data_IF_795453304487
#
_entry.id   IF_795453304487
#
_cell.length_a   1.000
_cell.length_b   1.000
_cell.length_c   1.000
_cell.angle_alpha   90.00
_cell.angle_beta   90.00
_cell.angle_gamma   90.00
#
_symmetry.space_group_name_H-M   'P 1'
#
loop_
_entity.id
_entity.type
_entity.pdbx_description
1 polymer ?
#
# COMPACT_ATOMS: atom_id res chain seq x y z
N UNK A 1 -22.24 10.14 1.87
CA UNK A 1 -22.35 8.96 0.60
C UNK A 1 -21.40 8.69 -0.06
N UNK A 2 -21.18 9.68 -0.95
CA UNK A 2 -20.04 9.78 -1.97
C UNK A 2 -18.63 9.77 -1.36
N UNK A 3 -18.02 9.91 -0.50
CA UNK A 3 -17.16 9.62 0.20
C UNK A 3 -17.05 7.84 0.64
N UNK A 4 -18.28 7.25 1.04
CA UNK A 4 -18.08 6.43 1.51
C UNK A 4 -18.36 5.35 0.28
N UNK A 5 -18.71 5.08 -0.80
CA UNK A 5 -18.79 4.30 -2.23
C UNK A 5 -17.10 4.59 -2.70
N UNK A 6 -16.56 5.59 -2.32
CA UNK A 6 -15.28 6.20 -3.13
C UNK A 6 -13.96 5.37 -2.33
N UNK A 7 -13.96 5.45 -0.92
CA UNK A 7 -13.22 4.77 0.00
C UNK A 7 -14.18 5.12 1.63
N UNK A 8 -13.78 3.52 2.05
CA UNK A 8 -14.39 3.63 3.57
C UNK A 8 -13.73 4.01 4.86
N UNK A 9 -12.31 4.33 4.63
CA UNK A 9 -11.50 4.95 5.60
C UNK A 9 -11.38 6.43 5.36
N UNK A 10 -11.70 6.65 4.23
CA UNK A 10 -11.97 8.00 4.24
C UNK A 10 -13.51 8.63 4.91
N UNK A 11 -14.43 8.08 4.68
CA UNK A 11 -15.28 8.03 5.47
C UNK A 11 -15.38 8.20 6.58
N UNK A 12 -14.51 7.08 7.40
CA UNK A 12 -14.50 7.00 8.31
C UNK A 12 -13.36 8.37 9.11
N UNK A 13 -12.80 9.06 8.32
CA UNK A 13 -11.74 10.25 9.02
C UNK A 13 -13.03 11.61 8.69
N UNK A 14 -13.13 11.57 7.61
CA UNK A 14 -14.55 12.82 7.36
C UNK A 14 -15.52 12.44 8.50
N UNK A 15 -16.39 11.45 9.14
CA UNK A 15 -16.65 11.60 10.60
C UNK A 15 -16.22 11.94 11.78
N UNK A 16 -15.09 11.82 11.61
CA UNK A 16 -14.28 11.90 12.95
C UNK A 16 -13.52 13.28 12.89
N UNK A 17 -13.30 13.67 11.48
CA UNK A 17 -13.35 15.19 11.56
C UNK A 17 -14.76 16.19 11.93
N UNK A 18 -16.04 16.10 11.27
CA UNK A 18 -17.04 16.71 11.91
C UNK A 18 -17.39 16.21 13.27
N UNK A 19 -17.25 15.21 13.69
CA UNK A 19 -17.19 15.20 15.37
C UNK A 19 -16.23 16.25 15.80
N UNK A 20 -15.27 16.18 16.06
CA UNK A 20 -14.74 16.96 16.33
C UNK A 20 -14.54 18.55 16.31
N UNK A 21 -15.09 18.75 14.82
CA UNK A 21 -15.26 20.45 14.75
C UNK A 21 -16.36 20.67 15.36
N UNK A 22 -17.64 20.32 15.55
CA UNK A 22 -18.57 20.37 15.91
C UNK A 22 -18.48 20.71 17.45
N UNK A 23 -17.96 19.98 18.08
CA UNK A 23 -16.94 19.55 19.38
C UNK A 23 -16.30 20.85 19.46
N UNK A 24 -15.44 21.35 19.29
CA UNK A 24 -14.27 22.83 18.88
C UNK A 24 -15.70 23.61 19.28
N UNK A 25 -16.14 23.62 18.06
CA UNK A 25 -16.98 24.74 17.58
C UNK A 25 -17.80 25.35 18.88
N UNK A 26 -18.27 24.51 19.68
CA UNK A 26 -19.16 24.26 21.06
C UNK A 26 -18.55 24.88 22.12
N UNK A 27 -17.07 24.65 22.12
CA UNK A 27 -16.40 24.83 23.30
C UNK A 27 -16.00 26.49 23.42
N UNK A 28 -15.76 26.71 21.92
CA UNK A 28 -15.54 28.54 21.52
C UNK A 28 -16.84 29.36 21.44
N UNK A 29 -17.72 28.88 21.27
CA UNK A 29 -19.00 29.48 21.38
C UNK A 29 -19.32 29.96 23.10
N UNK A 30 -18.77 30.87 23.50
CA UNK A 30 -18.92 31.25 25.12
C UNK A 30 -20.27 31.71 25.41
N UNK A 31 -20.95 32.46 24.25
CA UNK A 31 -22.29 32.74 24.64
C UNK A 31 -23.81 31.71 24.39
N UNK A 32 -23.68 30.87 24.00
CA UNK A 32 -24.82 29.94 22.83
C UNK A 32 -24.08 28.47 23.08
N UNK A 33 -24.34 27.94 24.54
CA UNK A 33 -23.77 26.78 24.66
C UNK A 33 -25.10 25.64 24.66
N UNK A 34 -25.72 25.71 23.80
CA UNK A 34 -26.56 24.79 23.78
C UNK A 34 -26.89 23.33 23.39
N UNK A 35 -26.72 22.67 24.19
CA UNK A 35 -26.40 21.03 24.06
C UNK A 35 -27.44 20.87 22.87
N UNK A 36 -28.69 21.24 23.02
CA UNK A 36 -29.52 21.20 21.83
C UNK A 36 -29.20 21.33 20.64
N UNK A 37 -28.72 22.48 20.53
CA UNK A 37 -27.55 22.76 18.90
C UNK A 37 -26.72 21.70 18.55
N UNK A 38 -25.56 21.35 19.52
CA UNK A 38 -24.82 20.38 19.12
C UNK A 38 -25.50 19.10 18.74
N UNK A 39 -26.67 18.17 19.30
CA UNK A 39 -26.97 17.34 19.43
C UNK A 39 -28.39 17.17 18.06
N UNK A 40 -28.63 18.69 17.46
CA UNK A 40 -29.34 18.83 16.43
C UNK A 40 -28.19 18.38 15.42
N UNK A 41 -26.70 18.99 15.51
CA UNK A 41 -26.19 18.97 14.18
C UNK A 41 -24.84 17.98 14.13
N UNK A 42 -24.91 17.44 15.14
CA UNK A 42 -24.97 15.57 15.16
C UNK A 42 -25.66 14.45 14.95
N UNK A 43 -26.88 15.33 15.17
CA UNK A 43 -27.62 13.93 14.30
C UNK A 43 -27.98 14.20 13.14
N UNK A 44 -28.11 15.12 12.23
CA UNK A 44 -28.05 15.78 11.13
C UNK A 44 -26.53 15.20 10.64
N UNK A 45 -25.67 15.42 11.02
CA UNK A 45 -24.28 14.65 10.69
C UNK A 45 -24.22 13.15 10.76
N UNK A 46 -25.07 12.38 11.47
CA UNK A 46 -25.30 11.16 11.93
C UNK A 46 -26.11 10.59 10.77
N UNK A 47 -27.38 11.34 10.80
CA UNK A 47 -28.11 10.56 9.68
C UNK A 47 -27.54 10.48 8.05
N UNK A 48 -26.95 11.64 7.83
CA UNK A 48 -25.75 11.16 6.54
C UNK A 48 -25.11 9.94 6.60
N UNK A 49 -24.56 9.28 7.96
CA UNK A 49 -23.87 8.21 8.03
C UNK A 49 -24.95 6.75 8.16
N UNK A 50 -26.19 7.01 8.28
CA UNK A 50 -27.09 5.69 8.74
C UNK A 50 -27.02 5.06 7.67
N UNK A 51 -27.15 5.65 6.38
CA UNK A 51 -27.39 4.72 5.00
C UNK A 51 -26.02 4.03 4.43
N UNK A 52 -24.82 4.75 4.80
CA UNK A 52 -23.29 3.97 4.68
C UNK A 52 -23.45 2.81 5.77
N UNK A 53 -23.63 3.24 6.53
CA UNK A 53 -23.06 2.14 7.58
C UNK A 53 -23.96 0.87 7.47
N UNK A 54 -25.33 1.33 7.64
CA UNK A 54 -26.55 0.45 7.16
C UNK A 54 -26.05 -0.65 5.67
N UNK A 55 -25.22 0.11 4.90
CA UNK A 55 -25.29 -0.68 3.62
C UNK A 55 -23.81 -1.36 4.35
N UNK A 56 -22.75 -0.91 4.98
CA UNK A 56 -22.00 -1.70 5.26
C UNK A 56 -21.73 -3.08 5.92
N UNK A 57 -23.10 -2.43 6.77
CA UNK A 57 -22.89 -4.06 7.82
C UNK A 57 -23.90 -5.19 7.06
N UNK A 58 -24.82 -4.76 6.39
CA UNK A 58 -25.52 -6.02 5.64
C UNK A 58 -25.35 -5.95 4.60
N UNK A 59 -24.41 -5.86 3.80
CA UNK A 59 -23.95 -5.94 2.15
C UNK A 59 -22.31 -6.17 2.23
N UNK A 60 -22.02 -5.89 3.06
CA UNK A 60 -19.85 -6.08 3.33
C UNK A 60 -19.53 -7.39 3.65
N UNK A 61 -18.81 -8.36 2.61
CA UNK A 61 -18.47 -9.51 3.34
C UNK A 61 -17.11 -9.09 4.22
N UNK A 62 -16.63 -7.97 4.45
CA UNK A 62 -15.85 -7.12 5.75
C UNK A 62 -16.35 -7.24 7.11
N UNK A 63 -17.66 -7.11 6.98
CA UNK A 63 -18.48 -6.98 8.06
C UNK A 63 -19.12 -8.37 8.80
N UNK A 64 -18.49 -9.78 8.11
CA UNK A 64 -18.13 -11.23 8.50
C UNK A 64 -17.23 -11.44 9.90
N UNK A 65 -17.95 -11.49 10.99
CA UNK A 65 -17.33 -11.78 12.59
C UNK A 65 -16.03 -12.32 12.33
N UNK A 66 -15.56 -13.01 11.53
CA UNK A 66 -14.06 -13.67 11.20
C UNK A 66 -13.48 -12.65 10.38
N UNK A 67 -13.60 -11.41 9.83
CA UNK A 67 -12.90 -10.44 8.83
C UNK A 67 -12.55 -9.10 10.13
N UNK A 68 -13.62 -8.94 11.04
CA UNK A 68 -13.89 -7.79 12.06
C UNK A 68 -13.15 -8.27 13.22
N UNK A 69 -12.81 -9.76 13.75
CA UNK A 69 -11.95 -9.81 14.99
C UNK A 69 -10.53 -9.57 14.24
N UNK A 70 -10.33 -9.31 13.31
CA UNK A 70 -8.14 -8.81 13.02
C UNK A 70 -7.94 -7.84 13.38
N UNK A 71 -8.13 -7.19 14.56
CA UNK A 71 -7.49 -6.32 15.02
C UNK A 71 -6.29 -6.19 15.56
N UNK A 72 -5.13 -5.76 15.30
CA UNK A 72 -3.45 -6.00 16.13
C UNK A 72 -2.69 -4.92 15.47
N UNK A 73 -2.30 -4.46 17.13
CA UNK A 73 -1.62 -3.55 17.30
C UNK A 73 -0.01 -3.69 17.42
N UNK A 74 0.54 -2.89 16.71
CA UNK A 74 1.74 -2.72 16.49
C UNK A 74 2.40 -2.62 17.26
N UNK A 75 4.32 -2.50 17.54
CA UNK A 75 4.72 -2.26 18.86
C UNK A 75 4.65 -0.29 18.60
N UNK A 76 5.79 -0.09 19.44
CA UNK A 76 5.49 1.33 19.45
C UNK A 76 6.83 1.63 18.09
N UNK A 77 7.91 1.30 18.02
CA UNK A 77 8.95 1.34 16.99
C UNK A 77 8.04 1.19 15.45
N UNK A 78 7.04 0.19 14.76
CA UNK A 78 6.34 0.40 14.19
C UNK A 78 5.72 1.57 13.80
N UNK A 79 5.34 2.46 15.07
CA UNK A 79 4.58 3.70 14.71
C UNK A 79 5.66 4.52 14.38
N UNK A 80 6.75 5.03 14.93
CA UNK A 80 7.77 5.62 14.86
C UNK A 80 8.08 5.25 12.90
N UNK A 81 8.27 4.28 12.67
CA UNK A 81 8.95 4.33 11.24
C UNK A 81 7.36 4.29 10.23
N UNK A 82 6.54 4.53 10.86
CA UNK A 82 4.85 5.07 10.08
C UNK A 82 5.09 6.45 9.73
N UNK A 83 6.32 7.20 10.51
CA UNK A 83 6.25 8.81 10.40
C UNK A 83 7.52 8.44 9.35
N UNK A 84 8.16 8.00 9.17
CA UNK A 84 9.19 7.56 8.09
C UNK A 84 8.36 7.29 6.54
N UNK A 85 7.46 6.84 6.68
CA UNK A 85 6.93 6.41 5.45
C UNK A 85 6.45 7.34 4.20
N UNK A 86 6.23 8.35 5.24
CA UNK A 86 5.98 9.83 4.72
C UNK A 86 7.85 9.94 3.58
N UNK A 87 8.39 9.77 4.47
CA UNK A 87 9.85 10.04 3.57
C UNK A 87 10.67 8.69 2.77
N UNK A 88 9.73 7.52 2.62
CA UNK A 88 10.35 6.35 1.92
C UNK A 88 9.90 6.28 0.46
N UNK A 89 10.01 7.26 -0.19
CA UNK A 89 9.14 7.28 -1.60
C UNK A 89 10.92 6.18 -2.41
N UNK A 90 11.15 6.73 -3.81
CA UNK A 90 12.31 6.26 -4.50
C UNK A 90 13.90 6.93 -4.35
N UNK A 91 14.01 8.24 -3.30
CA UNK A 91 15.17 8.35 -2.47
C UNK A 91 14.83 9.23 -1.13
N UNK A 92 15.03 7.98 -0.18
CA UNK A 92 15.12 8.73 0.96
C UNK A 92 15.64 10.80 1.41
N UNK A 93 16.87 10.74 0.74
CA UNK A 93 17.44 11.89 1.11
C UNK A 93 17.07 12.55 0.35
N UNK A 94 16.68 12.74 -0.90
CA UNK A 94 15.81 13.71 -2.02
C UNK A 94 14.40 14.26 -0.73
N UNK A 95 13.93 12.78 -0.67
CA UNK A 95 12.36 13.00 0.31
C UNK A 95 12.96 14.02 1.26
N UNK A 96 14.02 13.75 2.07
CA UNK A 96 14.10 14.47 2.89
C UNK A 96 14.40 15.82 3.10
N UNK A 97 14.55 16.09 2.05
CA UNK A 97 15.27 17.70 1.47
C UNK A 97 14.39 18.49 0.58
N UNK A 98 13.56 18.00 0.58
CA UNK A 98 11.86 18.29 -0.16
C UNK A 98 11.42 18.63 1.18
N UNK A 99 10.94 17.69 2.27
CA UNK A 99 10.33 17.68 3.27
C UNK A 99 10.46 18.92 4.26
N UNK A 100 12.08 19.23 4.97
CA UNK A 100 12.52 20.10 5.14
C UNK A 100 12.45 21.13 4.74
N UNK A 101 12.08 21.81 3.17
CA UNK A 101 12.21 23.09 2.21
C UNK A 101 10.78 23.44 2.86
N UNK A 102 9.78 22.72 2.56
CA UNK A 102 8.21 22.53 3.02
C UNK A 102 7.94 22.97 4.70
N UNK A 103 8.86 22.65 5.27
CA UNK A 103 9.06 22.56 6.23
C UNK A 103 9.32 24.00 6.61
N UNK A 104 10.56 24.29 6.41
CA UNK A 104 11.07 25.77 6.85
C UNK A 104 10.08 26.72 6.17
N UNK A 105 9.61 26.76 4.68
CA UNK A 105 9.03 27.54 4.43
C UNK A 105 7.69 27.97 5.06
N UNK A 106 6.66 26.60 5.60
CA UNK A 106 5.89 26.81 6.32
C UNK A 106 6.04 27.62 7.59
N UNK A 107 6.79 26.95 8.22
CA UNK A 107 7.22 27.65 9.42
C UNK A 107 7.86 29.26 9.33
N UNK A 108 8.32 29.16 7.88
CA UNK A 108 8.82 31.09 7.92
C UNK A 108 7.31 31.37 7.75
N UNK A 109 6.50 30.99 7.03
CA UNK A 109 5.28 31.78 6.72
C UNK A 109 4.51 31.59 8.40
N UNK A 110 4.18 31.25 8.56
CA UNK A 110 3.96 31.39 10.23
C UNK A 110 4.11 32.00 10.83
N UNK A 111 5.65 32.08 11.45
CA UNK A 111 6.27 33.06 12.00
C UNK A 111 5.94 34.51 11.29
N UNK A 112 6.15 34.48 10.14
CA UNK A 112 5.55 35.89 9.43
C UNK A 112 3.84 36.61 9.49
N UNK A 113 3.06 35.66 9.96
CA UNK A 113 2.05 35.81 10.58
C UNK A 113 1.36 35.78 8.90
N UNK A 114 1.74 35.07 7.69
CA UNK A 114 1.25 34.71 7.16
C UNK A 114 0.33 33.64 6.16
N UNK A 115 0.92 32.66 6.86
CA UNK A 115 -0.15 31.41 7.18
C UNK A 115 -0.67 31.58 8.58
N UNK A 116 -2.09 30.92 8.21
CA UNK A 116 -3.12 30.77 9.89
C UNK A 116 -3.05 29.60 10.15
N UNK A 117 -3.15 28.73 10.71
CA UNK A 117 -4.30 27.45 10.75
C UNK A 117 -5.32 27.94 11.22
N UNK A 118 -6.19 27.04 10.88
CA UNK A 118 -7.75 27.74 11.29
C UNK A 118 -7.76 27.09 12.78
N UNK A 119 -8.80 27.56 13.61
CA UNK A 119 -8.51 27.24 15.00
C UNK A 119 -9.32 26.21 15.05
N UNK A 120 -10.94 26.25 14.51
CA UNK A 120 -11.04 24.68 14.67
C UNK A 120 -10.87 23.70 14.18
N UNK A 121 -9.84 23.46 13.18
CA UNK A 121 -9.28 22.63 12.77
C UNK A 121 -8.01 22.04 13.57
N UNK A 122 -7.27 23.20 14.38
CA UNK A 122 -6.50 22.45 15.03
C UNK A 122 -7.05 21.81 16.37
N UNK A 123 -8.01 21.25 16.76
CA UNK A 123 -8.75 20.65 17.54
C UNK A 123 -8.86 19.46 16.88
N UNK A 124 -9.39 18.97 15.40
CA UNK A 124 -9.11 17.94 14.77
C UNK A 124 -8.01 17.38 14.76
N UNK A 125 -6.93 18.61 14.40
CA UNK A 125 -5.79 17.53 14.06
C UNK A 125 -5.32 17.24 15.28
N UNK A 126 -5.67 18.03 16.37
CA UNK A 126 -5.23 16.92 17.90
C UNK A 126 -5.41 16.08 18.07
N UNK A 127 -6.79 15.64 17.65
CA UNK A 127 -7.70 14.28 17.68
C UNK A 127 -7.61 13.42 16.69
N UNK A 128 -6.85 13.73 15.62
CA UNK A 128 -6.19 12.79 14.64
C UNK A 128 -5.39 12.49 15.20
N UNK A 129 -4.41 13.13 15.42
CA UNK A 129 -3.15 12.44 16.26
C UNK A 129 -2.96 11.69 17.26
N UNK A 130 -4.02 11.47 18.27
CA UNK A 130 -4.71 10.96 19.25
C UNK A 130 -5.07 9.84 18.90
N UNK A 131 -5.58 9.75 17.82
CA UNK A 131 -6.54 8.45 17.11
C UNK A 131 -5.13 7.81 16.51
N UNK A 132 -4.32 8.58 15.49
CA UNK A 132 -3.16 7.66 15.32
C UNK A 132 -2.33 7.10 16.37
N UNK A 133 -2.00 8.01 17.37
CA UNK A 133 -1.38 7.13 18.27
C UNK A 133 -2.21 5.66 19.07
N UNK A 134 -3.19 5.75 19.24
CA UNK A 134 -4.31 4.66 19.40
C UNK A 134 -4.84 3.61 18.45
N UNK A 135 -4.36 3.89 17.34
CA UNK A 135 -4.87 3.21 15.90
C UNK A 135 -4.04 1.77 16.40
N UNK A 136 -4.58 0.98 15.87
CA UNK A 136 -3.96 -0.85 15.51
C UNK A 136 -3.42 -1.03 14.45
N UNK A 137 -2.82 -1.05 13.65
CA UNK A 137 -1.61 -1.48 12.78
C UNK A 137 -2.62 -2.42 11.70
N UNK A 138 -3.35 -3.59 12.27
CA UNK A 138 -4.34 -3.72 11.38
C UNK A 138 -5.86 -3.97 11.76
N UNK A 139 -6.47 -3.39 10.72
CA UNK A 139 -7.82 -3.03 11.31
C UNK A 139 -8.75 -3.92 9.64
N UNK A 140 -9.56 -4.84 10.28
CA UNK A 140 -10.22 -5.76 9.20
C UNK A 140 -9.69 -6.37 8.15
N UNK A 141 -8.71 -6.86 8.84
CA UNK A 141 -7.91 -7.81 7.69
C UNK A 141 -6.66 -6.95 6.51
N UNK A 142 -7.03 -5.87 7.14
CA UNK A 142 -6.19 -4.70 6.11
C UNK A 142 -4.71 -4.02 6.86
N UNK A 143 -3.53 -4.41 6.49
CA UNK A 143 -2.22 -4.21 6.95
C UNK A 143 -2.28 -2.34 6.92
N UNK A 144 -1.25 -1.71 7.70
CA UNK A 144 -0.99 -0.27 7.54
C UNK A 144 -2.22 0.57 7.89
N UNK A 145 -2.88 0.17 8.51
CA UNK A 145 -4.11 1.64 9.23
C UNK A 145 -3.71 2.61 9.44
N UNK A 146 -2.59 2.58 10.57
CA UNK A 146 -2.39 3.59 10.90
C UNK A 146 -1.15 4.67 10.21
N UNK A 147 -0.58 3.81 8.98
CA UNK A 147 0.20 4.60 8.29
C UNK A 147 -0.51 5.08 7.29
N UNK A 148 -1.62 4.68 6.99
CA UNK A 148 -2.55 5.51 6.15
C UNK A 148 -3.30 7.06 6.70
N UNK A 149 -3.51 6.83 8.26
CA UNK A 149 -3.82 8.02 8.89
C UNK A 149 -2.82 8.88 8.83
N UNK A 150 -1.32 8.69 8.86
CA UNK A 150 -0.64 9.93 8.36
C UNK A 150 -0.60 11.17 7.13
N UNK A 151 -1.08 10.42 6.23
CA UNK A 151 -1.12 10.80 5.20
C UNK A 151 -2.70 12.05 4.99
N UNK A 152 -3.65 11.37 5.98
CA UNK A 152 -4.67 11.91 5.92
C UNK A 152 -4.56 13.23 6.85
N UNK A 153 -3.93 12.95 8.01
CA UNK A 153 -3.65 14.49 8.88
C UNK A 153 -2.61 15.31 8.59
N UNK A 154 -1.34 14.51 7.09
CA UNK A 154 -0.47 15.79 6.61
C UNK A 154 -2.07 16.52 5.68
N UNK A 155 -2.57 16.15 4.50
CA UNK A 155 -3.77 16.71 3.75
C UNK A 155 -4.55 17.11 4.78
N UNK A 156 -5.01 17.08 5.79
CA UNK A 156 -6.12 17.96 7.02
C UNK A 156 -5.12 19.13 7.49
N UNK A 157 -4.06 18.62 8.01
CA UNK A 157 -2.70 20.45 8.05
C UNK A 157 -2.75 21.40 7.33
N UNK A 158 -2.45 20.30 5.54
CA UNK A 158 -2.25 21.57 4.66
C UNK A 158 -3.87 22.23 4.29
N UNK A 159 -4.61 21.49 4.24
CA UNK A 159 -5.88 21.98 4.17
C UNK A 159 -6.74 22.89 5.47
N UNK A 160 -6.19 22.86 6.66
CA UNK A 160 -6.34 23.76 7.28
C UNK A 160 -5.18 25.13 7.23
N UNK A 161 -4.15 25.45 6.69
CA UNK A 161 -3.68 26.49 6.14
C UNK A 161 -4.54 27.09 5.50
N UNK A 162 -4.33 29.06 6.11
CA UNK A 162 -5.14 30.09 5.60
C UNK A 162 -3.84 30.45 4.90
N UNK A 163 -3.87 30.74 3.42
CA UNK A 163 -2.78 31.62 3.01
C UNK A 163 -2.98 32.91 3.54
N UNK A 164 -2.57 34.01 3.68
CA UNK A 164 -2.38 35.41 3.53
C UNK A 164 -1.30 36.20 2.95
N UNK A 165 -1.60 36.07 1.36
CA UNK A 165 -0.43 36.63 0.47
C UNK A 165 -0.70 38.13 0.12
N UNK A 166 0.34 38.60 0.47
CA UNK A 166 0.56 40.35 0.52
C UNK A 166 0.97 40.85 -0.37
N UNK A 167 1.81 40.14 -1.35
CA UNK A 167 2.64 40.50 -2.63
C UNK A 167 2.87 39.40 -3.38
N UNK A 168 2.78 39.88 -5.20
CA UNK A 168 3.20 38.98 -5.94
C UNK A 168 4.48 38.08 -6.02
N UNK A 169 5.29 39.08 -5.20
CA UNK A 169 7.03 38.53 -4.61
C UNK A 169 6.59 37.16 -3.84
N UNK A 170 5.12 37.16 -2.89
CA UNK A 170 5.29 36.06 -1.61
C UNK A 170 4.35 34.83 -2.68
N UNK A 171 3.38 35.26 -3.34
CA UNK A 171 3.43 34.45 -4.11
C UNK A 171 3.81 33.28 -5.33
N UNK A 172 5.09 34.30 -5.75
CA UNK A 172 5.85 33.44 -6.83
C UNK A 172 7.00 32.67 -6.16
N UNK A 173 7.20 33.14 -4.72
CA UNK A 173 8.33 32.84 -3.87
C UNK A 173 7.31 30.92 -3.36
N UNK A 174 6.15 31.27 -2.84
CA UNK A 174 5.25 30.35 -2.58
C UNK A 174 5.50 28.83 -3.60
N UNK A 175 4.81 29.60 -4.86
CA UNK A 175 4.65 28.48 -6.11
C UNK A 175 5.89 27.82 -6.52
N UNK A 176 7.02 28.65 -6.60
CA UNK A 176 8.21 28.19 -6.89
C UNK A 176 8.62 27.28 -6.06
N UNK A 177 8.74 27.42 -4.95
CA UNK A 177 9.31 26.38 -3.59
C UNK A 177 8.20 25.47 -3.99
N UNK A 178 7.41 24.82 -3.94
CA UNK A 178 6.20 23.99 -3.97
C UNK A 178 6.41 23.17 -5.43
N UNK A 179 6.37 24.02 -6.36
CA UNK A 179 6.18 23.92 -8.10
C UNK A 179 7.48 22.78 -7.94
N UNK A 180 8.83 23.60 -7.38
CA UNK A 180 10.21 22.86 -7.58
C UNK A 180 10.09 21.59 -6.81
N UNK A 181 9.52 21.33 -5.60
CA UNK A 181 9.83 20.12 -5.11
C UNK A 181 8.85 19.12 -5.72
N UNK A 182 7.37 19.72 -5.85
CA UNK A 182 6.41 18.85 -6.56
C UNK A 182 7.58 18.32 -8.02
N UNK A 183 7.72 19.06 -8.85
CA UNK A 183 8.89 18.74 -10.07
C UNK A 183 9.70 17.98 -10.18
N UNK A 184 10.54 17.69 -8.81
CA UNK A 184 11.76 16.86 -8.61
C UNK A 184 10.87 16.05 -8.07
N UNK A 185 9.56 16.06 -6.95
CA UNK A 185 9.29 14.30 -6.75
C UNK A 185 8.85 13.68 -7.95
N UNK A 186 7.68 14.22 -9.15
CA UNK A 186 7.75 13.74 -10.19
C UNK A 186 8.80 13.37 -10.86
N UNK A 187 9.67 14.08 -10.92
CA UNK A 187 10.89 14.11 -12.45
C UNK A 187 11.96 12.61 -11.65
N UNK A 188 12.01 12.53 -10.71
CA UNK A 188 12.64 10.98 -9.45
C UNK A 188 11.91 10.00 -9.79
N UNK A 189 10.23 10.17 -9.48
CA UNK A 189 9.16 8.50 -9.98
C UNK A 189 9.59 8.36 -11.10
N UNK A 190 9.45 9.87 -12.28
CA UNK A 190 9.62 9.23 -13.28
C UNK A 190 10.71 8.71 -13.86
N UNK A 191 11.95 9.27 -13.63
CA UNK A 191 13.67 8.71 -14.01
C UNK A 191 13.52 6.90 -13.10
N UNK A 192 12.85 6.57 -12.14
CA UNK A 192 12.82 5.84 -11.48
C UNK A 192 11.30 4.54 -12.22
N UNK A 193 10.52 5.10 -13.01
CA UNK A 193 9.81 4.63 -13.57
C UNK A 193 10.74 4.04 -15.57
N UNK A 194 11.53 4.82 -15.58
CA UNK A 194 11.58 4.81 -17.00
C UNK A 194 12.60 3.83 -16.42
N UNK A 195 13.81 3.51 -15.26
CA UNK A 195 14.71 2.56 -15.41
C UNK A 195 13.98 1.49 -14.82
N UNK A 196 13.01 1.22 -14.68
CA UNK A 196 11.89 -0.28 -14.80
C UNK A 196 11.58 -0.62 -15.97
N UNK A 197 11.15 -0.21 -16.69
CA UNK A 197 10.41 -0.36 -18.23
C UNK A 197 11.23 -1.55 -19.12
N UNK A 198 12.62 -1.56 -19.00
CA UNK A 198 13.08 -2.60 -19.73
C UNK A 198 13.27 -3.85 -18.85
N UNK A 199 13.16 -3.74 -17.66
CA UNK A 199 13.04 -4.79 -16.88
C UNK A 199 11.79 -5.62 -16.97
N UNK A 200 10.85 -5.07 -16.66
CA UNK A 200 9.36 -4.86 -17.20
C UNK A 200 8.92 -5.97 -18.21
N UNK A 201 9.46 -4.99 -19.09
CA UNK A 201 10.20 -5.86 -20.97
C UNK A 201 10.36 -7.03 -21.16
N UNK A 202 11.42 -7.04 -19.95
CA UNK A 202 11.98 -8.87 -19.69
C UNK A 202 10.78 -9.86 -19.61
N UNK A 203 10.05 -9.43 -18.42
CA UNK A 203 9.31 -10.60 -17.80
C UNK A 203 8.13 -10.39 -18.94
N UNK A 204 7.79 -9.34 -19.79
CA UNK A 204 6.38 -9.84 -20.56
C UNK A 204 7.03 -10.40 -21.81
N UNK A 205 8.06 -10.44 -22.12
CA UNK A 205 8.86 -11.44 -23.26
C UNK A 205 9.02 -12.47 -22.61
N UNK A 206 9.67 -13.07 -21.66
CA UNK A 206 9.28 -14.32 -21.02
C UNK A 206 8.25 -14.58 -20.79
N UNK A 207 6.87 -14.12 -20.53
CA UNK A 207 5.35 -14.42 -20.29
C UNK A 207 4.94 -14.82 -21.58
N UNK A 208 5.32 -14.63 -22.54
CA UNK A 208 5.41 -14.92 -24.49
C UNK A 208 5.35 -16.12 -24.65
N UNK A 209 6.11 -16.88 -23.61
CA UNK A 209 6.53 -18.38 -23.88
C UNK A 209 5.97 -18.96 -23.23
N UNK A 210 4.93 -18.80 -22.27
CA UNK A 210 4.22 -19.52 -21.58
C UNK A 210 2.80 -19.68 -22.53
N UNK A 211 2.28 -20.91 -22.32
CA UNK A 211 1.52 -21.52 -23.22
C UNK A 211 0.22 -20.66 -22.21
N UNK A 212 -0.64 -20.41 -23.05
CA UNK A 212 -2.12 -19.86 -22.44
C UNK A 212 -2.65 -20.62 -21.82
N UNK A 213 -3.45 -20.59 -20.60
CA UNK A 213 -4.03 -21.12 -19.17
C UNK A 213 -3.63 -22.10 -18.87
N UNK A 214 -2.38 -21.93 -18.74
CA UNK A 214 -0.85 -22.50 -17.91
C UNK A 214 -1.21 -22.51 -16.35
N UNK A 215 -0.73 -22.98 -15.83
CA UNK A 215 -0.82 -22.90 -14.18
C UNK A 215 0.90 -22.92 -14.14
N UNK A 216 1.61 -21.68 -13.39
CA UNK A 216 2.67 -21.30 -13.52
C UNK A 216 3.18 -21.56 -11.60
N UNK A 217 4.30 -22.09 -11.28
CA UNK A 217 4.71 -21.66 -9.76
C UNK A 217 5.47 -20.65 -9.45
N UNK A 218 5.38 -19.81 -8.67
CA UNK A 218 6.02 -18.91 -8.26
C UNK A 218 6.86 -18.74 -7.11
N UNK A 219 8.28 -18.76 -7.55
CA UNK A 219 9.11 -18.57 -6.22
C UNK A 219 9.62 -17.41 -5.93
N UNK A 220 9.93 -16.46 -4.97
CA UNK A 220 10.04 -15.07 -4.90
C UNK A 220 10.95 -15.09 -3.66
N UNK A 221 12.21 -14.64 -3.60
CA UNK A 221 13.38 -14.27 -2.87
C UNK A 221 12.12 -13.23 -1.86
N UNK A 222 12.37 -13.86 -0.43
CA UNK A 222 12.07 -13.06 0.92
C UNK A 222 12.41 -11.80 0.87
N UNK A 223 13.67 -11.39 0.49
CA UNK A 223 14.58 -10.24 0.62
C UNK A 223 14.35 -9.71 -0.72
N UNK A 224 13.37 -10.17 -1.54
CA UNK A 224 13.34 -8.82 -2.83
C UNK A 224 12.65 -8.31 -2.61
N UNK A 225 12.92 -6.54 -2.68
CA UNK A 225 12.35 -5.55 -1.76
C UNK A 225 10.93 -5.14 -2.65
N UNK A 226 10.24 -4.46 -1.88
CA UNK A 226 9.34 -4.26 -2.14
C UNK A 226 9.12 -3.01 -3.02
N UNK A 227 10.29 -2.22 -3.22
CA UNK A 227 10.98 -0.60 -3.24
C UNK A 227 11.81 -0.51 -3.89
N UNK A 228 12.08 0.13 -5.27
CA UNK A 228 11.32 1.01 -5.57
C UNK A 228 9.93 0.39 -6.73
N UNK A 229 10.57 -0.59 -7.42
CA UNK A 229 8.94 -1.40 -7.80
C UNK A 229 8.85 -2.90 -7.15
N UNK A 230 7.96 -3.41 -7.01
CA UNK A 230 7.29 -4.48 -6.72
C UNK A 230 6.89 -5.52 -7.50
N UNK A 231 8.05 -6.26 -7.71
CA UNK A 231 8.09 -7.77 -8.72
C UNK A 231 7.34 -8.22 -8.15
N UNK A 232 7.00 -8.65 -6.51
CA UNK A 232 6.06 -9.37 -6.63
C UNK A 232 4.64 -9.68 -6.78
N UNK A 233 4.34 -8.27 -7.58
CA UNK A 233 3.14 -8.05 -8.22
C UNK A 233 3.17 -8.80 -9.51
N UNK A 234 4.46 -8.53 -10.11
CA UNK A 234 4.86 -8.62 -11.65
C UNK A 234 3.81 -10.21 -12.27
N UNK A 235 3.97 -11.41 -11.60
CA UNK A 235 2.91 -12.73 -11.55
C UNK A 235 1.86 -12.40 -12.04
N UNK A 236 1.06 -11.53 -11.08
CA UNK A 236 -0.27 -11.21 -11.65
C UNK A 236 -0.69 -11.20 -13.37
N UNK A 237 0.65 -10.55 -14.14
CA UNK A 237 0.61 -10.55 -15.26
C UNK A 237 0.02 -11.28 -16.22
N UNK A 238 0.18 -12.53 -15.81
CA UNK A 238 0.23 -13.71 -16.09
C UNK A 238 -0.80 -13.43 -16.45
N UNK A 239 -2.04 -13.95 -15.74
CA UNK A 239 -3.35 -13.58 -16.06
C UNK A 239 -4.06 -12.72 -16.81
N UNK A 240 -3.39 -11.83 -16.74
CA UNK A 240 -3.85 -10.91 -18.48
C UNK A 240 -3.20 -11.10 -19.88
N UNK A 241 -1.75 -11.68 -19.46
CA UNK A 241 -1.17 -11.80 -20.99
C UNK A 241 -1.45 -12.93 -21.08
N UNK A 242 -1.89 -14.14 -20.37
CA UNK A 242 -1.92 -15.67 -21.11
C UNK A 242 -2.85 -16.56 -20.38
N UNK A 243 -4.06 -16.01 -19.95
CA UNK A 243 -4.67 -16.50 -19.20
C UNK A 243 -4.38 -17.96 -18.08
N UNK A 244 -3.17 -17.42 -17.95
CA UNK A 244 -2.46 -18.73 -16.83
C UNK A 244 -2.91 -17.85 -15.24
N UNK A 245 -2.90 -19.06 -14.59
CA UNK A 245 -2.67 -18.94 -12.81
C UNK A 245 -1.08 -18.68 -12.57
N UNK A 246 -0.90 -18.08 -11.88
CA UNK A 246 0.40 -17.78 -10.61
C UNK A 246 -0.28 -18.55 -9.89
N UNK A 247 0.49 -18.98 -9.13
CA UNK A 247 0.42 -19.55 -7.33
C UNK A 247 0.53 -18.74 -6.49
N UNK A 248 1.09 -17.76 -7.02
CA UNK A 248 1.23 -16.41 -6.33
C UNK A 248 0.47 -15.02 -6.46
N UNK A 249 -0.84 -15.49 -5.57
CA UNK A 249 -1.93 -14.12 -5.72
C UNK A 249 -2.76 -13.61 -4.73
N UNK A 250 -2.44 -12.81 -4.77
CA UNK A 250 -3.03 -11.68 -3.50
C UNK A 250 -5.01 -11.57 -3.59
N UNK A 251 -5.21 -12.84 -3.58
CA UNK A 251 -6.83 -13.18 -3.59
C UNK A 251 -6.95 -13.77 -2.20
N UNK A 252 -7.77 -12.80 -0.87
CA UNK A 252 -7.99 -13.53 -0.12
C UNK A 252 -10.05 -13.30 -0.16
N UNK A 253 -10.77 -14.18 0.42
CA UNK A 253 -11.73 -14.69 0.31
C UNK A 253 -12.37 -13.46 1.59
N UNK A 254 -13.14 -13.15 1.05
CA UNK A 254 -13.94 -11.16 2.08
C UNK A 254 -13.07 -10.09 1.97
N UNK A 255 -12.15 -10.26 1.16
CA UNK A 255 -11.15 -8.71 0.91
C UNK A 255 -11.20 -8.71 -0.62
N UNK A 256 -11.42 -9.72 -1.18
CA UNK A 256 -11.06 -8.93 -2.49
C UNK A 256 -12.38 -10.00 -3.37
N UNK A 257 -13.35 -9.02 -4.60
CA UNK A 257 -14.34 -9.47 -5.26
C UNK A 257 -14.28 -10.77 -5.82
N UNK A 258 -13.18 -11.18 -5.86
CA UNK A 258 -12.98 -12.45 -6.64
C UNK A 258 -12.13 -13.47 -5.67
N UNK A 259 -12.45 -14.96 -5.88
CA UNK A 259 -12.16 -15.91 -4.96
C UNK A 259 -10.93 -17.20 -5.69
N UNK A 260 -10.04 -17.74 -5.60
CA UNK A 260 -10.18 -18.86 -6.12
C UNK A 260 -11.15 -19.93 -5.85
N UNK A 261 -11.29 -20.96 -6.88
CA UNK A 261 -11.75 -22.17 -6.75
C UNK A 261 -10.62 -23.34 -5.91
N UNK A 262 -11.89 -24.22 -5.07
CA UNK A 262 -11.04 -25.10 -4.49
C UNK A 262 -9.58 -25.77 -5.06
N UNK A 263 -10.02 -26.20 -6.42
CA UNK A 263 -8.71 -26.37 -6.97
C UNK A 263 -7.47 -25.54 -6.62
N UNK A 264 -8.22 -24.14 -7.57
CA UNK A 264 -6.77 -23.34 -7.29
C UNK A 264 -6.26 -23.13 -5.86
N UNK A 265 -6.93 -23.34 -4.94
CA UNK A 265 -6.87 -22.91 -3.18
C UNK A 265 -5.68 -23.90 -2.56
N UNK A 266 -6.11 -25.18 -3.28
CA UNK A 266 -4.87 -26.21 -2.86
C UNK A 266 -3.51 -26.60 -3.75
N UNK A 267 -3.39 -26.00 -4.64
CA UNK A 267 -2.57 -25.54 -5.64
C UNK A 267 -1.42 -24.63 -4.95
N UNK A 268 -2.15 -23.79 -4.96
CA UNK A 268 -1.14 -22.57 -4.21
C UNK A 268 -1.17 -22.71 -2.99
N UNK A 269 -1.83 -23.32 -1.96
CA UNK A 269 -1.12 -24.20 -0.81
C UNK A 269 -0.22 -24.81 -0.86
N UNK A 270 0.07 -25.77 -1.97
CA UNK A 270 0.87 -26.76 -2.17
C UNK A 270 2.77 -26.29 -2.27
N UNK A 271 2.31 -24.85 -3.00
CA UNK A 271 3.50 -24.20 -3.14
C UNK A 271 3.39 -22.86 -2.88
N UNK A 272 3.55 -22.60 -1.69
CA UNK A 272 3.64 -21.28 -0.77
C UNK A 272 5.18 -20.93 -1.61
N UNK A 273 4.95 -19.57 -2.17
CA UNK A 273 5.95 -19.18 -2.70
C UNK A 273 7.54 -18.44 -2.25
N UNK A 274 7.15 -18.29 -0.90
CA UNK A 274 8.66 -18.05 0.07
C UNK A 274 9.12 -19.22 0.14
N UNK A 275 8.37 -20.46 0.44
CA UNK A 275 9.20 -21.95 1.00
C UNK A 275 9.70 -22.44 0.02
N UNK A 276 8.86 -22.37 -1.26
CA UNK A 276 9.61 -23.03 -2.40
C UNK A 276 10.61 -22.26 -2.82
N UNK A 277 10.93 -21.00 -2.96
CA UNK A 277 12.15 -20.24 -2.69
C UNK A 277 13.31 -20.79 -2.06
N UNK A 278 13.01 -20.78 -0.75
CA UNK A 278 14.10 -20.99 0.36
C UNK A 278 14.37 -22.63 0.00
N UNK A 279 13.58 -23.52 -0.03
CA UNK A 279 13.98 -24.53 -0.71
C UNK A 279 14.57 -24.95 -2.07
N UNK A 280 14.11 -24.01 -3.05
CA UNK A 280 14.84 -24.42 -4.31
C UNK A 280 16.56 -23.57 -4.04
N UNK A 281 17.31 -22.64 -3.16
CA UNK A 281 18.04 -22.70 -2.87
C UNK A 281 19.08 -23.76 -1.85
N UNK A 282 18.08 -24.08 -1.23
CA UNK A 282 19.47 -25.41 -0.32
C UNK A 282 19.52 -26.66 -1.18
N UNK A 283 18.07 -26.96 -2.55
CA UNK A 283 18.86 -27.79 -3.37
C UNK A 283 19.86 -27.31 -4.41
N UNK A 284 19.85 -26.15 -4.69
CA UNK A 284 20.79 -25.42 -5.68
C UNK A 284 22.32 -25.79 -4.80
N UNK A 285 23.08 -25.22 -3.42
CA UNK A 285 23.74 -24.99 -2.69
C UNK A 285 24.31 -26.58 -2.93
N UNK A 286 22.93 -27.21 -1.97
CA UNK A 286 23.63 -28.61 -2.24
C UNK A 286 23.89 -29.35 -3.76
N UNK A 287 23.73 -28.75 -4.78
CA UNK A 287 23.35 -30.11 -5.82
C UNK A 287 22.62 -31.04 -5.90
N UNK A 288 21.32 -31.12 -4.97
CA UNK A 288 21.07 -32.01 -5.10
C UNK A 288 19.76 -32.65 -6.29
N UNK A 289 19.74 -32.92 -7.55
CA UNK A 289 19.60 -33.05 -8.05
C UNK A 289 18.09 -34.34 -7.80
N UNK A 290 17.97 -35.31 -7.20
CA UNK A 290 17.03 -36.05 -6.71
C UNK A 290 15.86 -35.01 -6.19
N UNK A 291 16.36 -34.42 -4.87
CA UNK A 291 15.16 -33.43 -3.98
C UNK A 291 14.19 -32.57 -5.10
N UNK A 292 15.40 -31.81 -6.37
CA UNK A 292 14.38 -31.43 -7.35
C UNK A 292 13.56 -31.81 -7.51
N UNK A 293 13.98 -32.99 -8.09
CA UNK A 293 12.82 -34.24 -8.80
C UNK A 293 11.77 -34.45 -7.97
N UNK A 294 12.12 -34.39 -6.28
CA UNK A 294 10.79 -34.93 -5.52
C UNK A 294 9.76 -33.32 -5.13
N UNK A 295 10.54 -32.64 -5.86
CA UNK A 295 9.82 -31.02 -5.07
C UNK A 295 9.35 -30.95 -6.47
N UNK A 296 8.95 -31.43 -7.93
CA UNK A 296 8.85 -31.13 -8.97
C UNK A 296 7.41 -32.09 -9.27
N UNK A 297 8.07 -33.62 -8.95
CA UNK A 297 6.92 -34.16 -8.57
C UNK A 297 5.83 -34.52 -7.56
N UNK A 298 5.97 -33.92 -6.37
CA UNK A 298 5.23 -33.46 -5.29
C UNK A 298 4.84 -32.35 -5.53
N UNK A 299 5.12 -31.33 -4.84
CA UNK A 299 4.43 -29.38 -4.40
C UNK A 299 4.42 -29.02 -6.02
N UNK A 300 5.12 -29.25 -7.35
CA UNK A 300 4.85 -28.72 -7.94
C UNK A 300 4.18 -29.09 -9.19
N UNK A 301 3.52 -30.65 -8.96
CA UNK A 301 3.32 -31.45 -10.22
C UNK A 301 2.05 -30.90 -10.80
N UNK A 302 0.79 -29.93 -10.09
CA UNK A 302 0.04 -29.43 -11.15
C UNK A 302 0.39 -28.23 -11.80
N UNK A 303 1.66 -27.24 -11.67
CA UNK A 303 2.47 -26.65 -12.09
C UNK A 303 2.72 -26.95 -13.54
N UNK A 304 2.94 -26.28 -14.74
CA UNK A 304 3.53 -26.45 -16.46
C UNK A 304 4.94 -25.78 -16.58
N UNK A 305 4.78 -24.38 -15.28
CA UNK A 305 6.15 -23.72 -15.15
C UNK A 305 6.45 -23.28 -13.66
N UNK A 306 7.47 -22.77 -13.94
CA UNK A 306 8.38 -22.02 -12.30
C UNK A 306 8.64 -20.77 -13.22
N UNK A 307 8.30 -20.04 -12.41
CA UNK A 307 9.20 -18.29 -13.08
C UNK A 307 9.33 -18.15 -11.07
N UNK A 308 11.39 -18.06 -10.80
CA UNK A 308 11.79 -17.69 -9.48
C UNK A 308 12.10 -16.40 -9.74
N UNK A 309 11.50 -15.71 -9.15
CA UNK A 309 11.84 -14.38 -8.75
C UNK A 309 13.40 -14.03 -8.15
N UNK A 310 14.07 -13.29 -7.80
CA UNK A 310 15.41 -12.95 -7.37
C UNK A 310 16.05 -11.90 -7.21
N UNK A 311 16.85 -11.23 -6.11
CA UNK A 311 17.43 -10.12 -6.32
C UNK A 311 18.72 -10.24 -5.80
N UNK A 312 19.21 -11.30 -5.21
CA UNK A 312 20.63 -11.79 -5.10
C UNK A 312 21.15 -11.90 -6.16
N UNK A 313 22.47 -11.57 -6.36
CA UNK A 313 23.83 -12.03 -7.59
C UNK A 313 24.08 -13.85 -7.19
N UNK A 314 23.96 -14.04 -6.81
CA UNK A 314 23.60 -15.56 -6.18
C UNK A 314 22.28 -16.63 -6.64
N UNK A 315 21.83 -16.33 -8.00
CA UNK A 315 21.15 -16.88 -8.50
C UNK A 315 20.99 -18.58 -8.52
N UNK A 316 20.13 -19.28 -7.91
CA UNK A 316 20.10 -20.37 -8.10
C UNK A 316 19.60 -20.91 -9.86
N UNK A 317 20.51 -21.20 -10.29
CA UNK A 317 20.77 -21.28 -11.67
C UNK A 317 20.25 -23.14 -11.79
N UNK A 318 18.90 -23.40 -11.89
CA UNK A 318 18.12 -24.53 -11.84
C UNK A 318 18.46 -25.48 -13.31
N UNK A 319 19.20 -24.44 -13.86
CA UNK A 319 19.15 -25.20 -15.52
C UNK A 319 20.45 -26.05 -15.73
N UNK A 320 21.38 -25.72 -14.23
CA UNK A 320 22.74 -26.62 -14.04
C UNK A 320 22.19 -27.61 -13.70
N UNK A 321 20.99 -27.93 -12.83
CA UNK A 321 20.37 -29.68 -12.32
C UNK A 321 19.36 -29.88 -13.44
N UNK A 322 19.21 -29.25 -14.91
CA UNK A 322 18.44 -29.92 -15.40
C UNK A 322 17.28 -30.05 -15.94
N UNK A 323 16.92 -28.51 -15.49
CA UNK A 323 15.45 -27.95 -15.72
C UNK A 323 15.41 -27.04 -16.94
N UNK A 324 14.58 -27.18 -17.86
CA UNK A 324 14.22 -26.86 -18.87
C UNK A 324 14.02 -25.08 -18.81
N UNK A 325 15.51 -24.39 -19.20
CA UNK A 325 15.39 -23.08 -18.97
C UNK A 325 14.63 -22.68 -19.92
N UNK A 326 13.30 -21.91 -20.12
CA UNK A 326 12.94 -21.09 -21.39
C UNK A 326 12.79 -19.53 -21.47
N UNK A 327 13.24 -18.85 -20.39
CA UNK A 327 13.52 -17.42 -20.46
C UNK A 327 14.30 -17.34 -18.98
N UNK A 328 15.60 -15.60 -19.35
CA UNK A 328 16.07 -15.70 -18.26
C UNK A 328 16.22 -13.58 -18.01
N UNK A 329 16.43 -13.73 -16.95
CA UNK A 329 17.10 -11.52 -16.77
C UNK A 329 17.72 -11.53 -16.04
N UNK A 330 18.17 -10.47 -15.46
CA UNK A 330 19.14 -10.52 -14.16
C UNK A 330 18.54 -10.55 -13.23
N UNK A 331 17.05 -11.07 -12.90
CA UNK A 331 16.43 -11.09 -11.60
C UNK A 331 15.50 -12.06 -11.76
N UNK A 332 14.95 -12.65 -12.65
CA UNK A 332 14.12 -13.67 -12.59
C UNK A 332 15.09 -14.66 -13.82
N UNK A 333 14.59 -16.33 -13.66
CA UNK A 333 14.36 -17.46 -14.11
C UNK A 333 12.84 -17.89 -14.29
N UNK A 334 12.86 -18.92 -15.96
CA UNK A 334 11.34 -18.94 -15.87
C UNK A 334 11.59 -20.49 -17.10
N UNK A 335 11.18 -21.55 -16.43
CA UNK A 335 11.51 -22.81 -16.43
C UNK A 335 9.84 -23.51 -16.86
N UNK A 336 10.38 -24.45 -17.37
CA UNK A 336 9.31 -25.49 -17.89
C UNK A 336 9.59 -26.79 -16.97
N UNK A 337 8.22 -27.19 -16.33
CA UNK A 337 8.18 -28.31 -15.48
C UNK A 337 7.41 -29.67 -16.71
N UNK A 338 8.33 -30.27 -16.58
CA UNK A 338 8.02 -31.45 -17.38
C UNK A 338 7.10 -32.99 -16.54
#
# INVERSE_FOLDING_TARGET
MVVFICHLYAFAIYGILVIFYEIFRLAEMQSDRSVRKLLRNLSIAGAQAILPVAIFLYFSPMSSAHVVSQIQFGNFKRKLEALSFMFGNYNQGIDLICYVAIAVFIGFMLGRGRIMIARPMLAALVFLCGVFVIMPAVVFSSSSADRRLIVAIALVAVSSLNLSVRSWRELLAAAVTIGSVYLLQVGIAQHSWAAYEPRLRNYLSAFQKVKEGSNVAVAVDPNASWFPINVRGVPSLLVLQRNAFPSQQFLWRGQNPVALSEKFERMAEAAPWNEIYERLLTIYEARNRKELDELVKGSLADFQYLLVIHESPTTPSLADLGLDRIAYASDFDLYRLR
#
